data_IF_170154594793
#
_entry.id   IF_170154594793
#
_cell.length_a   1.000
_cell.length_b   1.000
_cell.length_c   1.000
_cell.angle_alpha   90.00
_cell.angle_beta   90.00
_cell.angle_gamma   90.00
#
_symmetry.space_group_name_H-M   'P 1'
#
loop_
_entity.id
_entity.type
_entity.pdbx_description
1 polymer ?
#
# COMPACT_ATOMS: atom_id res chain seq x y z
N UNK A 1 18.94 4.31 -16.80
CA UNK A 1 19.63 3.87 -14.94
C UNK A 1 20.11 2.42 -14.81
N UNK A 2 21.26 2.04 -14.25
CA UNK A 2 21.96 0.90 -14.36
C UNK A 2 20.85 -0.09 -13.63
N UNK A 3 20.93 -1.65 -13.87
CA UNK A 3 19.89 -2.82 -13.65
C UNK A 3 20.13 -2.38 -12.22
N UNK A 4 21.53 -2.43 -11.44
CA UNK A 4 21.80 -2.60 -9.94
C UNK A 4 21.10 -1.66 -9.24
N UNK A 5 21.31 -0.46 -9.83
CA UNK A 5 20.46 0.56 -8.95
C UNK A 5 19.20 0.72 -9.17
N UNK A 6 18.52 -0.01 -10.32
CA UNK A 6 17.06 -0.14 -10.26
C UNK A 6 16.67 -0.97 -9.17
N UNK A 7 17.03 -2.08 -9.26
CA UNK A 7 17.08 -3.10 -8.29
C UNK A 7 17.45 -3.03 -6.73
N UNK A 8 18.30 -2.22 -6.42
CA UNK A 8 18.22 -1.47 -5.13
C UNK A 8 17.33 -0.39 -4.61
N UNK A 9 16.71 0.68 -5.57
CA UNK A 9 15.57 1.18 -5.43
C UNK A 9 14.44 0.49 -5.36
N UNK A 10 14.20 -0.63 -5.84
CA UNK A 10 12.85 -1.35 -5.98
C UNK A 10 12.56 -2.04 -4.28
N UNK A 11 14.04 -2.33 -3.83
CA UNK A 11 14.13 -3.37 -2.55
C UNK A 11 13.66 -2.07 -1.62
N UNK A 12 14.50 -1.16 -1.22
CA UNK A 12 14.55 -0.05 -0.93
C UNK A 12 12.45 0.45 -0.15
N UNK A 13 12.18 0.94 -1.78
CA UNK A 13 11.09 0.89 -1.80
C UNK A 13 10.03 -0.04 -1.61
N UNK A 14 10.14 -1.54 -1.41
CA UNK A 14 8.92 -2.43 -1.41
C UNK A 14 9.14 -2.35 0.60
N UNK A 15 10.41 -2.38 0.98
CA UNK A 15 10.42 -2.25 2.49
C UNK A 15 10.12 -1.20 2.70
N UNK A 16 10.32 0.48 2.55
CA UNK A 16 9.38 1.27 2.99
C UNK A 16 7.57 1.32 3.04
N UNK A 17 7.65 0.60 1.62
CA UNK A 17 6.20 0.62 1.59
C UNK A 17 5.33 -0.51 2.27
N UNK A 18 6.20 -1.84 2.45
CA UNK A 18 5.87 -2.84 3.28
C UNK A 18 5.57 -2.25 4.69
N UNK A 19 6.51 -1.77 4.94
CA UNK A 19 6.88 -1.26 6.39
C UNK A 19 5.37 -0.29 6.62
N UNK A 20 5.23 0.78 6.16
CA UNK A 20 4.12 1.47 6.41
C UNK A 20 2.71 0.66 6.31
N UNK A 21 2.59 0.08 5.49
CA UNK A 21 1.69 -0.93 5.21
C UNK A 21 1.36 -1.83 6.43
N UNK A 22 2.18 -2.32 6.46
CA UNK A 22 2.53 -3.30 8.12
C UNK A 22 1.87 -2.49 9.27
N UNK A 23 2.36 -1.12 9.35
CA UNK A 23 2.06 -0.44 10.34
C UNK A 23 0.56 -0.49 10.76
N UNK A 24 -0.16 -0.92 9.30
CA UNK A 24 -2.01 -0.62 9.60
C UNK A 24 -2.28 -1.80 10.83
N UNK A 25 -1.34 -2.66 10.94
CA UNK A 25 -1.87 -3.62 12.35
C UNK A 25 -1.83 -2.85 14.02
N UNK A 26 -0.73 -1.22 13.83
CA UNK A 26 -1.31 -0.34 14.85
C UNK A 26 -3.05 0.35 15.00
N UNK A 27 -3.03 0.37 13.95
CA UNK A 27 -4.47 0.86 13.48
C UNK A 27 -5.60 0.16 13.87
N UNK A 28 -5.00 -1.14 13.78
CA UNK A 28 -6.41 -2.37 14.40
C UNK A 28 -6.74 -2.49 15.39
N UNK A 29 -5.75 -1.73 16.61
CA UNK A 29 -5.85 -1.98 17.85
C UNK A 29 -5.75 -0.61 18.64
N UNK A 30 -5.68 0.89 17.80
CA UNK A 30 -5.64 1.61 18.16
C UNK A 30 -7.28 1.96 18.68
N UNK A 31 -6.78 2.70 20.06
CA UNK A 31 -8.57 3.41 20.63
C UNK A 31 -9.20 4.53 20.20
N UNK A 32 -10.67 4.07 20.20
CA UNK A 32 -12.11 4.34 19.66
C UNK A 32 -11.23 5.89 19.14
N UNK A 33 -10.87 6.98 20.08
CA UNK A 33 -10.91 8.30 20.50
C UNK A 33 -9.91 8.94 19.34
N UNK A 34 -8.91 8.20 18.57
CA UNK A 34 -7.90 8.38 17.77
C UNK A 34 -8.38 8.28 16.41
N UNK A 35 -9.56 7.72 15.99
CA UNK A 35 -10.13 7.16 14.80
C UNK A 35 -11.04 8.36 15.41
N UNK A 36 -11.62 8.37 16.17
CA UNK A 36 -12.86 9.77 16.14
C UNK A 36 -12.33 11.18 15.84
N UNK A 37 -11.04 11.22 16.59
CA UNK A 37 -10.55 12.26 16.12
C UNK A 37 -9.89 12.58 14.73
N UNK A 38 -9.42 11.32 14.43
CA UNK A 38 -9.22 11.74 12.54
C UNK A 38 -9.97 11.68 11.89
N UNK A 39 -11.25 11.28 11.71
CA UNK A 39 -12.74 11.37 11.36
C UNK A 39 -13.04 12.76 11.17
N UNK A 40 -12.98 13.33 12.55
CA UNK A 40 -13.41 15.29 13.01
C UNK A 40 -12.07 15.99 12.12
N UNK A 41 -10.70 15.93 11.90
CA UNK A 41 -9.80 16.27 12.00
C UNK A 41 -9.93 16.44 9.89
N UNK A 42 -10.79 15.32 9.01
CA UNK A 42 -10.99 15.22 7.87
C UNK A 42 -12.31 15.73 7.55
N UNK A 43 -12.96 16.12 8.43
CA UNK A 43 -14.15 16.40 8.44
C UNK A 43 -15.51 15.36 7.89
N UNK A 44 -15.05 14.55 7.98
CA UNK A 44 -15.82 13.41 8.07
C UNK A 44 -16.84 12.88 9.00
N UNK A 45 -18.25 12.97 8.69
CA UNK A 45 -19.29 12.82 9.49
C UNK A 45 -18.58 12.02 10.80
N UNK A 46 -19.31 12.22 11.79
CA UNK A 46 -19.43 11.69 12.74
C UNK A 46 -19.23 10.28 12.82
N UNK A 47 -17.96 9.67 13.17
CA UNK A 47 -17.68 8.43 13.06
C UNK A 47 -18.65 7.54 13.51
N UNK A 48 -19.32 6.85 13.12
CA UNK A 48 -20.94 6.40 13.59
C UNK A 48 -20.45 5.10 14.50
N UNK A 49 -21.02 5.01 15.84
CA UNK A 49 -20.92 4.17 17.01
C UNK A 49 -22.13 3.07 16.58
N UNK A 50 -21.78 1.89 15.16
CA UNK A 50 -22.24 0.78 15.40
C UNK A 50 -21.16 -0.38 15.38
N UNK A 51 -21.65 -1.43 15.86
CA UNK A 51 -20.50 -2.42 15.88
C UNK A 51 -19.46 -2.69 14.47
N UNK A 52 -21.02 -3.20 13.33
CA UNK A 52 -20.31 -3.05 11.87
C UNK A 52 -19.30 -2.15 11.87
N UNK A 53 -19.82 -0.78 11.54
CA UNK A 53 -18.29 0.15 11.92
C UNK A 53 -17.05 -0.35 12.33
N UNK A 54 -16.80 0.07 13.63
CA UNK A 54 -15.64 -0.56 14.36
C UNK A 54 -15.13 -1.74 13.69
N UNK A 55 -15.75 -3.09 13.11
CA UNK A 55 -15.64 -4.08 12.91
C UNK A 55 -14.92 -4.05 11.61
N UNK A 56 -15.16 -3.35 10.67
CA UNK A 56 -14.91 -2.90 8.83
C UNK A 56 -13.97 -2.51 9.55
N UNK A 57 -13.52 -1.32 9.64
CA UNK A 57 -12.48 -0.59 10.32
C UNK A 57 -11.12 -0.87 10.83
N UNK A 58 -11.51 -2.01 11.55
CA UNK A 58 -10.53 -2.49 12.28
C UNK A 58 -9.81 -3.73 11.49
N UNK A 59 -10.86 -4.54 10.75
CA UNK A 59 -10.63 -5.72 9.84
C UNK A 59 -9.67 -5.39 8.98
N UNK A 60 -10.06 -4.13 8.07
CA UNK A 60 -9.31 -3.49 7.12
C UNK A 60 -8.15 -3.07 7.26
N UNK A 61 -7.81 -2.82 8.70
CA UNK A 61 -6.49 -2.29 9.10
C UNK A 61 -5.39 -3.61 9.29
N UNK A 62 -6.37 -5.01 9.74
CA UNK A 62 -5.55 -6.10 9.64
C UNK A 62 -5.44 -6.30 8.58
N UNK A 63 -6.17 -6.55 7.12
CA UNK A 63 -5.84 -6.92 5.97
C UNK A 63 -4.82 -6.17 5.39
N UNK A 64 -4.90 -4.61 5.46
CA UNK A 64 -3.66 -4.06 5.47
C UNK A 64 -2.27 -4.61 5.81
N UNK A 65 -2.54 -4.93 7.16
CA UNK A 65 -1.41 -5.18 7.90
C UNK A 65 -0.28 -6.81 7.29
N UNK A 66 -1.57 -7.92 7.10
CA UNK A 66 -1.30 -8.55 6.27
C UNK A 66 -0.30 -8.60 4.79
N UNK A 67 -1.06 -7.77 4.51
CA UNK A 67 -0.53 -7.29 2.76
C UNK A 67 0.69 -6.70 2.85
N UNK A 68 0.84 -5.83 4.09
CA UNK A 68 2.51 -5.06 4.27
C UNK A 68 3.47 -6.52 4.96
N UNK A 69 3.05 -7.57 5.56
CA UNK A 69 4.08 -9.10 5.57
C UNK A 69 4.15 -9.35 4.48
N UNK A 70 3.28 -9.55 3.47
CA UNK A 70 3.20 -10.47 2.18
C UNK A 70 4.41 -8.98 1.20
N UNK A 71 3.86 -8.02 1.35
CA UNK A 71 4.84 -7.15 0.49
C UNK A 71 6.83 -7.24 0.88
N UNK A 72 7.36 -7.05 2.35
CA UNK A 72 8.10 -7.70 2.73
C UNK A 72 8.84 -8.44 2.93
N UNK A 73 7.68 -9.75 2.63
CA UNK A 73 8.76 -10.95 2.42
C UNK A 73 8.80 -11.19 1.15
N UNK A 74 8.17 -10.46 -0.19
CA UNK A 74 8.54 -10.24 -1.56
C UNK A 74 9.86 -9.50 -1.40
N UNK A 75 9.82 -8.41 -0.71
CA UNK A 75 11.28 -7.73 -0.54
C UNK A 75 12.59 -8.61 0.03
N UNK A 76 12.81 -10.29 0.25
CA UNK A 76 13.76 -10.57 0.66
C UNK A 76 14.28 -11.12 -0.57
N UNK A 77 13.74 -11.86 -1.00
CA UNK A 77 13.69 -12.34 -2.24
C UNK A 77 13.48 -12.22 -2.96
N UNK A 78 14.28 -10.77 -3.79
CA UNK A 78 13.42 -9.90 -4.86
C UNK A 78 13.70 -10.43 -6.18
N UNK A 79 14.95 -11.26 -6.59
CA UNK A 79 14.88 -11.61 -7.90
C UNK A 79 14.07 -12.90 -8.49
N UNK A 80 13.52 -14.12 -7.50
CA UNK A 80 12.86 -15.24 -7.08
C UNK A 80 11.42 -14.32 -7.33
N UNK A 81 10.73 -13.11 -6.74
CA UNK A 81 9.76 -12.55 -6.55
C UNK A 81 8.95 -11.80 -7.64
N UNK A 82 9.91 -11.25 -8.56
CA UNK A 82 9.57 -10.06 -9.53
C UNK A 82 8.72 -10.10 -10.37
N UNK A 83 8.16 -11.03 -10.79
CA UNK A 83 7.28 -11.13 -11.81
C UNK A 83 5.84 -11.09 -11.02
N UNK A 84 6.11 -11.82 -9.59
CA UNK A 84 5.21 -11.30 -8.29
C UNK A 84 4.93 -9.91 -8.26
N UNK A 85 5.85 -8.92 -8.34
CA UNK A 85 5.92 -8.01 -7.59
C UNK A 85 5.28 -7.27 -8.89
N UNK A 86 5.96 -7.70 -9.95
CA UNK A 86 5.21 -6.50 -11.30
C UNK A 86 3.78 -6.43 -11.37
N UNK A 87 2.96 -7.57 -11.01
CA UNK A 87 1.93 -7.99 -11.20
C UNK A 87 1.44 -7.07 -9.56
N UNK A 88 1.68 -7.31 -8.03
CA UNK A 88 1.20 -6.70 -7.03
C UNK A 88 1.55 -5.04 -7.41
N UNK A 89 2.26 -4.30 -8.57
CA UNK A 89 2.57 -3.35 -8.79
C UNK A 89 1.32 -2.68 -9.33
N UNK A 90 0.83 -3.30 -10.32
CA UNK A 90 -0.32 -3.34 -11.32
C UNK A 90 -1.35 -3.41 -10.66
N UNK A 91 -1.87 -4.48 -9.78
CA UNK A 91 -2.54 -4.62 -8.62
C UNK A 91 -3.04 -3.67 -7.99
N UNK A 92 -1.65 -2.61 -7.42
CA UNK A 92 -2.34 -1.28 -6.54
C UNK A 92 -2.61 -0.50 -7.56
N UNK A 93 -1.94 -0.55 -8.88
CA UNK A 93 -2.70 0.21 -9.71
C UNK A 93 -4.03 0.75 -10.04
N UNK A 94 -4.56 -0.66 -9.58
CA UNK A 94 -5.98 -1.01 -9.95
C UNK A 94 -6.78 -0.54 -8.84
N UNK A 95 -6.05 -1.04 -7.57
CA UNK A 95 -6.76 -0.74 -6.36
C UNK A 95 -6.62 1.04 -6.06
N UNK A 96 -6.18 1.84 -6.59
CA UNK A 96 -6.10 3.49 -6.54
C UNK A 96 -7.35 3.67 -7.70
N UNK A 97 -8.08 2.82 -8.52
CA UNK A 97 -9.02 3.36 -9.51
C UNK A 97 -9.91 2.81 -8.38
N UNK A 98 -10.28 1.80 -8.11
CA UNK A 98 -11.09 1.46 -7.25
C UNK A 98 -11.28 2.13 -6.20
N UNK A 99 -10.53 2.58 -5.17
CA UNK A 99 -10.36 3.49 -4.13
C UNK A 99 -11.07 4.88 -4.74
N UNK A 100 -10.96 5.39 -5.57
CA UNK A 100 -11.18 6.78 -6.05
C UNK A 100 -12.94 5.78 -6.42
N UNK A 101 -13.26 5.59 -6.72
CA UNK A 101 -14.79 4.77 -7.48
C UNK A 101 -15.43 4.39 -6.21
N UNK A 102 -15.23 4.23 -5.10
CA UNK A 102 -15.63 4.03 -3.73
C UNK A 102 -15.87 5.31 -2.89
N UNK A 103 -14.69 6.38 -3.23
CA UNK A 103 -14.86 7.43 -2.36
C UNK A 103 -15.75 8.29 -2.97
N UNK A 104 -15.68 8.58 -4.09
CA UNK A 104 -16.95 9.14 -5.02
C UNK A 104 -18.43 8.60 -4.55
N UNK A 105 -18.23 7.07 -4.80
CA UNK A 105 -19.47 6.48 -3.81
C UNK A 105 -20.18 6.61 -2.60
N UNK A 106 -19.55 6.83 -1.62
CA UNK A 106 -19.62 7.44 -0.36
C UNK A 106 -19.37 8.55 -0.07
N UNK A 107 -18.73 9.79 -1.23
CA UNK A 107 -19.36 11.00 -0.32
C UNK A 107 -17.91 11.28 -0.04
N UNK A 108 -17.08 11.06 0.21
CA UNK A 108 -15.34 11.47 0.92
C UNK A 108 -15.19 12.42 -0.02
N UNK A 109 -14.12 13.33 1.62
CA UNK A 109 -14.10 14.58 0.83
C UNK A 109 -13.04 14.75 0.08
N UNK A 110 -13.02 15.93 -1.26
CA UNK A 110 -12.26 15.76 -2.02
C UNK A 110 -10.50 15.78 -1.95
N UNK A 111 -10.43 16.18 -1.00
CA UNK A 111 -8.78 16.22 -0.33
C UNK A 111 -8.20 14.43 0.17
N UNK A 112 -9.17 14.02 0.50
CA UNK A 112 -9.21 12.30 0.89
C UNK A 112 -9.25 11.80 -0.62
N UNK A 113 -10.47 11.83 -1.42
CA UNK A 113 -10.41 11.09 -2.53
C UNK A 113 -9.40 11.19 -3.82
N UNK A 114 -8.82 12.17 -4.12
CA UNK A 114 -7.77 12.45 -5.10
C UNK A 114 -6.20 11.94 -3.95
N UNK A 115 -5.95 12.74 -2.65
CA UNK A 115 -5.39 11.79 -2.29
C UNK A 115 -4.84 10.89 -2.00
N UNK A 116 -5.95 9.78 -1.68
CA UNK A 116 -6.07 8.29 -1.54
C UNK A 116 -5.60 7.63 -2.62
N UNK A 117 -6.61 7.98 -3.68
CA UNK A 117 -6.36 7.44 -5.04
C UNK A 117 -5.17 7.80 -5.66
N UNK A 118 -4.48 9.06 -5.81
CA UNK A 118 -3.45 9.41 -6.81
C UNK A 118 -2.26 8.22 -5.81
N UNK A 119 -2.16 8.77 -4.36
CA UNK A 119 -1.05 8.00 -3.66
C UNK A 119 -0.18 6.78 -4.21
N UNK A 120 -1.54 5.85 -3.89
CA UNK A 120 -2.11 4.61 -4.33
C UNK A 120 -1.44 4.00 -5.81
N UNK A 121 -2.15 4.85 -6.76
CA UNK A 121 -2.23 4.70 -8.12
C UNK A 121 -0.31 4.94 -8.32
N UNK A 122 0.00 5.82 -7.73
CA UNK A 122 1.25 6.12 -8.15
C UNK A 122 1.98 5.52 -7.65
N UNK A 123 2.27 5.34 -6.56
CA UNK A 123 2.43 3.71 -5.56
C UNK A 123 2.89 2.43 -6.57
N UNK A 124 1.56 2.23 -6.74
CA UNK A 124 1.60 0.86 -7.55
C UNK A 124 2.76 1.53 -9.04
N UNK A 125 2.68 2.59 -9.55
CA UNK A 125 3.32 2.62 -10.83
C UNK A 125 4.59 2.71 -10.48
N UNK A 126 4.62 3.42 -9.63
CA UNK A 126 6.62 3.47 -9.31
C UNK A 126 7.34 1.88 -8.66
N UNK A 127 6.20 0.35 -8.50
CA UNK A 127 6.70 -0.88 -8.10
C UNK A 127 6.50 -1.05 -9.71
N UNK A 128 5.84 -1.15 -10.56
CA UNK A 128 5.74 -1.11 -11.72
C UNK A 128 6.95 -0.88 -13.03
N UNK A 129 7.24 0.89 -12.82
CA UNK A 129 8.47 1.31 -13.49
C UNK A 129 9.74 0.58 -12.67
N UNK A 130 10.00 0.69 -11.65
CA UNK A 130 11.30 -0.25 -11.11
C UNK A 130 11.54 -1.68 -10.98
N UNK A 131 10.25 -2.50 -11.32
CA UNK A 131 10.23 -4.18 -11.57
C UNK A 131 9.93 -4.32 -12.80
N UNK A 132 9.95 -3.14 -13.78
CA UNK A 132 10.23 -3.96 -15.13
C UNK A 132 11.46 -3.64 -15.97
N UNK A 133 11.92 -5.18 -16.76
CA UNK A 133 13.23 -5.17 -17.20
C UNK A 133 14.67 -5.16 -16.52
N UNK A 134 15.27 -5.56 -15.61
CA UNK A 134 16.52 -5.59 -15.87
C UNK A 134 16.45 -7.54 -16.28
N UNK A 135 17.36 -7.24 -17.01
CA UNK A 135 17.58 -8.59 -17.69
C UNK A 135 18.50 -9.29 -16.19
N UNK A 136 18.23 -10.56 -16.45
CA UNK A 136 19.22 -11.22 -15.49
C UNK A 136 20.55 -10.86 -15.18
N UNK A 137 21.24 -10.41 -14.30
CA UNK A 137 22.37 -9.81 -13.67
C UNK A 137 23.23 -11.45 -14.50
N UNK A 138 24.50 -10.60 -14.97
CA UNK A 138 25.05 -12.20 -15.47
C UNK A 138 25.73 -12.94 -14.06
N UNK A 139 25.69 -14.17 -14.83
CA UNK A 139 25.81 -15.36 -13.29
C UNK A 139 26.84 -15.30 -11.85
N UNK A 140 27.95 -13.98 -12.95
CA UNK A 140 29.37 -13.73 -11.98
C UNK A 140 28.57 -12.49 -10.93
N UNK A 141 27.94 -12.44 -10.13
CA UNK A 141 27.80 -11.93 -8.91
C UNK A 141 27.30 -11.92 -7.83
N UNK A 142 28.14 -12.11 -6.81
CA UNK A 142 27.75 -13.02 -5.90
C UNK A 142 27.42 -11.58 -4.85
N UNK A 143 26.08 -11.60 -4.14
CA UNK A 143 25.34 -10.61 -3.02
C UNK A 143 25.78 -10.92 -1.37
#
# INVERSE_FOLDING_TARGET
>A
MKTATRHRLLYWYLLLFGGVVFSAFFAAAMPKAWMIATAEFFEIDSFPDHRLTWYLARHLSVVYGMLGVAVLELARDLPRYRALVLKLGWGIVVLGGLQWWVDLATGMPAIWTYGEAISTAAGGAVIVYLARDSEEPPADVDY
#
